data_IF_467673587943
#
_entry.id   IF_467673587943
#
_cell.length_a   1.000
_cell.length_b   1.000
_cell.length_c   1.000
_cell.angle_alpha   90.00
_cell.angle_beta   90.00
_cell.angle_gamma   90.00
#
_symmetry.space_group_name_H-M   'P 1'
#
loop_
_entity.id
_entity.type
_entity.pdbx_description
1 polymer ?
#
# COMPACT_ATOMS: atom_id res chain seq x y z
N UNK A 1 16.07 -20.11 5.48
CA UNK A 1 15.43 -19.64 4.28
C UNK A 1 15.14 -18.26 4.16
N UNK A 2 14.93 -17.22 3.40
CA UNK A 2 14.17 -15.86 3.38
C UNK A 2 13.64 -16.04 1.74
N UNK A 3 12.21 -15.62 2.15
CA UNK A 3 11.66 -14.95 1.19
C UNK A 3 11.31 -13.40 1.49
N UNK A 4 12.03 -12.87 0.08
CA UNK A 4 11.52 -11.35 0.08
C UNK A 4 10.25 -11.27 -1.03
N UNK A 5 9.19 -10.65 -0.58
CA UNK A 5 8.45 -10.26 -1.79
C UNK A 5 8.55 -8.82 -1.87
N UNK A 6 8.74 -8.55 -2.95
CA UNK A 6 9.45 -7.19 -3.64
C UNK A 6 8.12 -6.01 -4.61
N UNK A 7 7.52 -5.41 -3.59
CA UNK A 7 6.77 -4.05 -4.28
C UNK A 7 7.43 -3.49 -5.19
N UNK A 8 7.56 -3.43 -6.33
CA UNK A 8 8.79 -2.58 -7.08
C UNK A 8 7.95 -1.05 -7.62
N UNK A 9 7.19 -1.45 -7.53
CA UNK A 9 6.28 0.19 -7.39
C UNK A 9 6.51 1.14 -6.85
N UNK A 10 6.72 0.53 -5.57
CA UNK A 10 6.76 1.25 -4.46
C UNK A 10 7.97 1.85 -4.06
N UNK A 11 8.79 0.33 -3.97
CA UNK A 11 10.54 0.79 -3.69
C UNK A 11 11.45 0.89 -4.97
N UNK A 12 10.93 1.06 -5.68
CA UNK A 12 12.17 0.90 -6.59
C UNK A 12 13.56 0.26 -6.74
N UNK A 13 14.40 0.17 -7.46
CA UNK A 13 15.76 0.06 -7.27
C UNK A 13 16.38 0.43 -5.59
N UNK A 14 16.21 1.16 -5.24
CA UNK A 14 16.58 0.96 -3.52
C UNK A 14 15.79 0.03 -2.25
N UNK A 15 14.42 -0.38 -2.76
CA UNK A 15 14.09 -1.76 -2.05
C UNK A 15 15.00 -3.20 -2.38
N UNK A 16 15.56 -3.02 -3.24
CA UNK A 16 16.51 -4.05 -3.49
C UNK A 16 18.63 -3.94 -2.84
N UNK A 17 18.37 -2.77 -2.34
CA UNK A 17 19.18 -3.09 -1.73
C UNK A 17 19.58 -3.67 -0.56
N UNK A 18 20.73 -4.64 -0.61
CA UNK A 18 21.12 -5.58 0.20
C UNK A 18 21.24 -7.14 -0.96
N UNK A 19 21.14 -6.75 -1.91
CA UNK A 19 20.80 -8.41 -2.99
C UNK A 19 22.23 -8.90 -2.78
N UNK A 20 23.37 -8.25 -2.33
CA UNK A 20 25.19 -8.87 -2.71
C UNK A 20 24.85 -9.57 -1.10
N UNK A 21 23.92 -9.73 -0.34
CA UNK A 21 24.28 -10.18 1.26
C UNK A 21 23.54 -11.76 0.99
N UNK A 22 22.66 -12.08 -0.16
CA UNK A 22 21.72 -12.87 -0.14
C UNK A 22 22.88 -14.12 -0.61
N UNK A 23 21.88 -15.19 -0.19
CA UNK A 23 22.67 -16.50 -0.77
C UNK A 23 21.59 -17.11 -1.76
N UNK A 24 21.91 -18.54 -2.16
CA UNK A 24 21.20 -19.29 -2.57
C UNK A 24 20.18 -20.14 -1.97
N UNK A 25 20.19 -19.82 -0.74
CA UNK A 25 18.66 -20.49 0.49
C UNK A 25 17.84 -19.05 0.12
N UNK A 26 17.92 -17.75 -0.53
CA UNK A 26 17.14 -17.02 -0.35
C UNK A 26 16.60 -16.61 -1.87
N UNK A 27 15.33 -16.12 -1.98
CA UNK A 27 14.46 -15.72 -2.68
C UNK A 27 14.21 -14.23 -3.03
N UNK A 28 14.08 -13.97 -4.06
CA UNK A 28 13.20 -12.53 -4.42
C UNK A 28 12.13 -12.44 -5.53
N UNK A 29 11.18 -12.02 -5.33
CA UNK A 29 10.11 -11.92 -6.19
C UNK A 29 9.93 -10.50 -6.32
N UNK A 30 10.19 -10.24 -7.39
CA UNK A 30 9.76 -9.18 -8.03
C UNK A 30 8.73 -8.62 -8.55
N UNK A 31 7.57 -8.05 -7.50
CA UNK A 31 6.32 -7.66 -8.43
C UNK A 31 6.46 -6.33 -9.08
N UNK A 32 5.71 -6.41 -10.33
CA UNK A 32 6.10 -5.19 -11.19
C UNK A 32 4.60 -4.72 -12.08
N UNK A 33 4.55 -3.71 -12.42
CA UNK A 33 3.56 -3.48 -13.15
C UNK A 33 3.95 -2.69 -14.43
N UNK A 34 3.40 -2.48 -15.73
CA UNK A 34 3.90 -1.39 -16.35
C UNK A 34 4.42 0.30 -15.86
N UNK A 35 3.64 0.62 -14.91
CA UNK A 35 4.25 1.53 -14.49
C UNK A 35 5.48 1.60 -13.51
N UNK A 36 6.19 0.46 -13.79
CA UNK A 36 7.72 0.45 -13.23
C UNK A 36 8.22 -0.81 -14.12
N UNK A 37 8.71 -1.04 -14.82
CA UNK A 37 8.76 -2.06 -15.83
C UNK A 37 10.51 -2.02 -16.36
N UNK A 38 10.76 -1.13 -15.75
CA UNK A 38 12.14 -0.56 -15.99
C UNK A 38 13.07 -1.10 -15.01
N UNK A 39 14.48 -1.20 -15.66
CA UNK A 39 15.62 -1.45 -15.00
C UNK A 39 16.99 -1.19 -15.65
N UNK A 40 17.38 -0.39 -14.36
CA UNK A 40 19.09 0.59 -14.78
C UNK A 40 19.91 -0.56 -14.93
N UNK A 41 21.02 -0.18 -15.78
CA UNK A 41 22.34 -1.58 -16.25
C UNK A 41 22.83 -1.59 -14.67
N UNK A 42 23.04 -0.78 -13.62
CA UNK A 42 23.64 -0.89 -12.65
C UNK A 42 22.56 -1.82 -11.58
N UNK A 43 21.49 -2.02 -11.99
CA UNK A 43 20.33 -2.71 -10.93
C UNK A 43 20.74 -4.22 -11.45
N UNK A 44 20.70 -4.31 -13.50
CA UNK A 44 20.59 -5.49 -13.27
C UNK A 44 21.96 -6.54 -13.43
N UNK A 45 23.30 -5.37 -13.38
CA UNK A 45 23.91 -6.05 -12.83
C UNK A 45 24.10 -6.91 -11.16
N UNK A 46 23.34 -5.79 -10.75
CA UNK A 46 23.23 -6.42 -9.13
C UNK A 46 22.42 -7.53 -9.42
N UNK A 47 21.44 -7.86 -9.44
CA UNK A 47 20.55 -8.92 -10.22
C UNK A 47 21.20 -9.98 -10.47
N UNK A 48 22.10 -9.85 -11.45
CA UNK A 48 23.26 -11.42 -11.98
C UNK A 48 23.98 -11.75 -10.95
N UNK A 49 24.83 -10.56 -10.18
CA UNK A 49 25.50 -11.09 -9.33
C UNK A 49 25.18 -11.63 -8.01
N UNK A 50 23.73 -11.75 -7.46
CA UNK A 50 23.24 -12.23 -6.44
C UNK A 50 22.75 -13.77 -6.54
N UNK A 51 23.36 -14.42 -5.62
CA UNK A 51 23.31 -15.86 -5.51
C UNK A 51 21.93 -16.36 -5.28
N UNK A 52 21.08 -15.27 -4.74
CA UNK A 52 19.44 -15.89 -4.24
C UNK A 52 18.71 -15.76 -6.02
N UNK A 53 17.80 -16.88 -5.60
CA UNK A 53 16.88 -17.20 -6.53
C UNK A 53 16.04 -15.36 -6.86
N UNK A 54 16.26 -15.36 -8.08
CA UNK A 54 15.27 -14.18 -8.37
C UNK A 54 14.42 -13.75 -9.05
N UNK A 55 13.12 -14.04 -8.94
CA UNK A 55 11.62 -14.26 -9.90
C UNK A 55 11.12 -12.87 -9.91
N UNK A 56 10.70 -12.28 -11.68
CA UNK A 56 9.78 -11.52 -11.66
C UNK A 56 8.64 -11.62 -12.21
N UNK A 57 7.74 -10.90 -11.43
CA UNK A 57 6.23 -11.41 -11.64
C UNK A 57 5.29 -9.87 -11.81
N UNK A 58 5.31 -10.10 -13.24
CA UNK A 58 4.43 -8.98 -13.95
C UNK A 58 3.03 -8.93 -13.35
N UNK A 59 2.58 -7.95 -12.73
CA UNK A 59 1.12 -7.63 -12.80
C UNK A 59 0.60 -7.17 -13.68
N UNK A 60 -0.62 -7.61 -13.78
CA UNK A 60 -1.46 -7.30 -15.19
C UNK A 60 -2.22 -6.26 -13.95
N UNK A 61 -2.10 -5.12 -14.64
CA UNK A 61 -3.13 -4.09 -13.95
C UNK A 61 -4.29 -3.77 -14.48
N UNK A 62 -5.63 -4.49 -14.03
CA UNK A 62 -6.81 -3.73 -14.23
C UNK A 62 -7.84 -3.27 -13.61
N UNK A 63 -6.92 -3.16 -12.65
CA UNK A 63 -7.64 -2.50 -11.06
C UNK A 63 -6.84 -1.36 -10.03
N UNK A 64 -6.78 -0.89 -8.85
CA UNK A 64 -6.55 -0.72 -8.07
C UNK A 64 -6.29 -1.27 -7.10
N UNK A 65 -4.80 -1.38 -6.70
CA UNK A 65 -4.46 -2.17 -5.99
C UNK A 65 -3.92 -3.55 -6.49
N UNK A 66 -3.47 -4.09 -8.03
CA UNK A 66 -3.95 -5.42 -7.96
C UNK A 66 -2.40 -6.16 -7.31
N UNK A 67 -1.44 -4.81 -7.64
CA UNK A 67 -0.06 -5.54 -7.35
C UNK A 67 -0.41 -5.90 -5.85
N UNK A 68 -0.81 -5.22 -4.56
CA UNK A 68 -1.15 -5.84 -3.38
C UNK A 68 -1.73 -7.25 -3.48
N UNK A 69 -3.07 -7.26 -4.13
CA UNK A 69 -3.62 -8.60 -3.78
C UNK A 69 -2.60 -9.35 -5.17
N UNK A 70 -2.07 -9.35 -6.32
CA UNK A 70 -1.35 -10.53 -6.46
C UNK A 70 -0.34 -10.86 -5.01
N UNK A 71 0.37 -9.83 -4.77
CA UNK A 71 1.61 -10.02 -3.63
C UNK A 71 0.88 -10.99 -2.37
N UNK A 72 0.28 -10.03 -1.88
CA UNK A 72 -0.64 -10.71 -1.01
C UNK A 72 -0.97 -12.55 -1.30
N UNK A 73 -1.36 -12.75 -2.41
CA UNK A 73 -2.02 -13.93 -2.80
C UNK A 73 -0.55 -14.98 -2.89
N UNK A 74 0.25 -14.85 -3.15
CA UNK A 74 1.61 -14.97 -3.98
C UNK A 74 2.05 -15.42 -2.35
N UNK A 75 2.17 -14.60 -1.48
CA UNK A 75 2.41 -14.48 -0.21
C UNK A 75 1.79 -15.89 0.79
N UNK A 76 0.76 -15.78 0.37
CA UNK A 76 -0.07 -16.80 0.86
C UNK A 76 0.09 -18.56 0.64
N UNK A 77 0.34 -18.00 -0.92
CA UNK A 77 0.78 -19.93 -2.34
C UNK A 77 2.10 -19.88 -1.48
N UNK A 78 2.71 -19.52 -1.09
CA UNK A 78 4.18 -19.41 -0.54
C UNK A 78 4.52 -20.22 1.03
N UNK A 79 3.38 -19.33 1.65
CA UNK A 79 3.41 -19.80 3.38
C UNK A 79 3.00 -21.35 2.86
N UNK A 80 1.37 -21.51 2.47
CA UNK A 80 0.83 -22.72 2.24
C UNK A 80 1.77 -24.10 1.71
N UNK A 81 2.87 -23.82 0.50
CA UNK A 81 4.13 -24.49 -0.29
C UNK A 81 5.18 -25.10 0.95
N UNK A 82 5.27 -23.94 1.94
CA UNK A 82 6.46 -25.02 3.05
C UNK A 82 5.61 -24.86 4.55
N UNK A 83 4.57 -25.35 4.12
CA UNK A 83 3.44 -25.94 5.62
C UNK A 83 4.36 -27.09 6.25
N UNK A 84 4.83 -26.39 7.33
CA UNK A 84 5.69 -27.46 8.32
C UNK A 84 7.20 -27.63 8.28
N UNK A 85 7.82 -27.05 7.31
CA UNK A 85 9.04 -26.34 7.52
C UNK A 85 9.54 -25.24 8.65
N UNK A 86 10.84 -25.47 9.02
CA UNK A 86 11.37 -24.98 9.76
C UNK A 86 12.08 -24.03 9.51
N UNK A 87 12.25 -22.41 9.94
CA UNK A 87 13.54 -21.72 9.41
C UNK A 87 13.07 -20.97 8.66
N UNK A 88 11.86 -20.77 7.65
CA UNK A 88 11.64 -19.85 7.15
C UNK A 88 10.87 -18.40 7.46
N UNK A 89 11.96 -17.41 6.84
CA UNK A 89 11.42 -16.10 7.25
C UNK A 89 11.01 -15.36 5.93
N UNK A 90 9.20 -14.67 6.53
CA UNK A 90 9.02 -14.03 4.87
C UNK A 90 9.15 -12.46 4.99
N UNK A 91 9.42 -11.84 3.95
CA UNK A 91 9.47 -10.45 4.24
C UNK A 91 8.71 -9.89 3.19
N UNK A 92 7.87 -8.63 3.46
CA UNK A 92 7.44 -7.69 2.57
C UNK A 92 7.92 -6.22 2.20
N UNK A 93 9.15 -6.05 0.81
CA UNK A 93 9.55 -5.17 0.41
C UNK A 93 9.12 -4.21 0.26
N UNK A 94 8.37 -3.45 1.09
CA UNK A 94 7.41 -2.32 0.59
C UNK A 94 7.32 -0.81 1.95
N UNK A 95 6.85 -0.04 1.19
CA UNK A 95 7.11 1.44 2.05
C UNK A 95 5.24 1.73 2.25
N UNK A 96 4.08 0.95 1.97
CA UNK A 96 3.12 0.93 2.19
C UNK A 96 2.55 0.72 3.57
N UNK A 97 1.80 1.14 4.48
CA UNK A 97 1.22 1.11 6.03
C UNK A 97 0.48 -0.45 5.68
N UNK A 98 -0.47 -0.29 4.42
CA UNK A 98 -1.10 -1.24 4.30
C UNK A 98 -0.99 -2.47 4.32
N UNK A 99 0.22 -3.21 4.25
CA UNK A 99 0.83 -4.08 4.24
C UNK A 99 0.78 -5.07 5.90
N UNK A 100 0.61 -3.59 7.24
CA UNK A 100 0.86 -4.05 8.62
C UNK A 100 -0.11 -5.09 8.24
N UNK A 101 -1.51 -5.22 7.92
CA UNK A 101 -3.14 -5.85 8.03
C UNK A 101 -2.53 -7.24 7.54
N UNK A 102 -1.21 -8.05 6.53
CA UNK A 102 -1.23 -8.78 6.49
C UNK A 102 0.05 -9.29 7.82
N UNK A 103 0.58 -8.49 7.99
CA UNK A 103 1.10 -8.62 9.31
C UNK A 103 0.60 -9.46 10.21
N UNK A 104 -0.35 -8.38 10.74
CA UNK A 104 -1.36 -8.77 11.60
C UNK A 104 -2.17 -10.10 11.49
N UNK A 105 -2.59 -10.29 10.46
CA UNK A 105 -3.11 -11.64 10.10
C UNK A 105 -2.18 -12.41 9.88
N UNK A 106 -1.34 -12.60 9.72
CA UNK A 106 -0.16 -13.67 9.82
C UNK A 106 0.05 -13.94 11.25
N UNK A 107 -0.10 -13.13 11.99
CA UNK A 107 1.00 -13.20 13.24
C UNK A 107 -0.44 -13.98 14.18
N UNK A 108 -1.60 -14.18 14.09
CA UNK A 108 -2.72 -15.10 14.70
C UNK A 108 -2.58 -16.57 14.05
N UNK A 109 -1.91 -16.81 12.93
CA UNK A 109 -1.82 -18.25 13.18
C UNK A 109 -0.14 -18.36 13.01
N UNK A 110 0.80 -17.83 13.59
CA UNK A 110 1.66 -18.07 14.20
C UNK A 110 2.85 -18.28 13.12
N UNK A 111 2.71 -17.34 11.83
CA UNK A 111 3.40 -16.75 10.95
C UNK A 111 3.88 -15.47 10.82
N UNK A 112 5.28 -15.17 10.89
CA UNK A 112 5.74 -14.18 11.05
C UNK A 112 5.91 -13.16 9.45
N UNK A 113 5.39 -12.35 9.77
CA UNK A 113 5.60 -11.58 8.04
C UNK A 113 6.36 -10.05 8.55
N UNK A 114 7.54 -9.77 7.77
CA UNK A 114 8.32 -8.80 8.41
C UNK A 114 8.10 -8.00 7.38
N UNK A 115 7.53 -6.80 7.68
CA UNK A 115 7.29 -5.68 6.54
C UNK A 115 9.01 -4.76 6.37
N UNK A 116 10.01 -4.40 5.81
CA UNK A 116 10.90 -3.88 5.20
C UNK A 116 10.97 -2.47 4.18
N UNK A 117 12.10 -2.00 4.71
CA UNK A 117 11.90 -0.57 3.15
C UNK A 117 13.05 -1.65 2.20
N UNK A 118 13.88 -2.18 2.35
CA UNK A 118 14.72 -3.11 1.32
C UNK A 118 15.00 -4.18 1.81
N UNK A 119 16.15 -4.68 0.94
CA UNK A 119 16.67 -6.12 2.07
C UNK A 119 17.52 -6.55 2.65
N UNK A 120 18.16 -4.74 3.02
CA UNK A 120 18.96 -4.95 4.52
C UNK A 120 18.05 -4.92 5.42
N UNK A 121 16.71 -5.05 5.39
CA UNK A 121 15.77 -5.47 6.51
C UNK A 121 15.71 -4.26 7.59
N UNK A 122 15.68 -2.98 6.62
CA UNK A 122 15.56 -1.43 7.70
C UNK A 122 14.27 -1.74 7.63
N UNK A 123 13.60 -1.19 9.37
CA UNK A 123 12.33 -1.58 9.33
C UNK A 123 11.75 0.19 8.32
N UNK A 124 10.46 -0.33 8.41
CA UNK A 124 9.58 0.83 7.85
C UNK A 124 9.03 1.69 8.98
N UNK A 125 9.79 3.07 8.73
CA UNK A 125 9.87 3.65 9.84
C UNK A 125 8.16 4.37 10.34
N UNK A 126 7.77 3.74 11.13
CA UNK A 126 6.63 3.63 12.05
C UNK A 126 6.13 5.44 12.14
N UNK A 127 5.93 6.15 11.54
CA UNK A 127 4.90 7.42 12.00
C UNK A 127 3.96 6.46 13.02
N UNK A 128 4.22 7.32 14.10
CA UNK A 128 3.34 6.91 15.03
C UNK A 128 1.79 6.55 14.28
N UNK A 129 1.36 5.98 13.60
CA UNK A 129 -0.32 5.55 13.89
C UNK A 129 -0.23 5.37 15.39
N UNK A 130 -0.94 6.09 16.15
CA UNK A 130 -0.97 5.77 17.51
C UNK A 130 -1.78 4.21 17.58
N UNK A 131 -1.20 3.73 17.94
CA UNK A 131 -1.98 2.00 18.61
C UNK A 131 -3.44 2.53 19.53
N UNK A 132 -4.15 2.78 18.99
CA UNK A 132 -5.18 2.52 20.23
C UNK A 132 -5.68 1.40 20.15
N UNK A 133 -4.82 0.31 20.68
CA UNK A 133 -4.97 -1.24 21.27
C UNK A 133 -6.27 -1.26 21.31
N UNK A 134 -6.57 -2.35 20.04
CA UNK A 134 -8.36 -2.70 20.70
C UNK A 134 -8.46 -3.77 21.57
N UNK A 135 -8.67 -2.54 23.11
CA UNK A 135 -9.40 -3.49 23.94
C UNK A 135 -10.68 -3.11 23.81
N UNK A 136 -11.67 -3.48 23.55
CA UNK A 136 -13.19 -3.76 23.63
C UNK A 136 -13.28 -3.24 25.05
N UNK A 137 -14.10 -2.45 26.22
CA UNK A 137 -15.22 -2.39 25.35
C UNK A 137 -16.01 -0.86 25.22
N UNK A 138 -17.48 -0.67 24.68
CA UNK A 138 -18.06 0.19 24.45
C UNK A 138 -18.34 1.64 24.45
N UNK A 139 -18.69 2.12 23.40
CA UNK A 139 -18.95 3.16 23.28
C UNK A 139 -17.85 4.67 23.41
N UNK A 140 -16.92 5.81 23.04
CA UNK A 140 -17.61 6.82 22.85
C UNK A 140 -17.26 7.31 20.97
N UNK A 141 -17.48 7.53 20.16
CA UNK A 141 -17.89 8.26 19.05
C UNK A 141 -16.42 9.10 19.10
N UNK A 142 -15.50 9.16 17.88
CA UNK A 142 -15.22 10.76 18.14
C UNK A 142 -16.36 11.22 17.53
N UNK A 143 -16.10 12.27 17.90
CA UNK A 143 -16.88 13.58 17.58
C UNK A 143 -16.54 13.88 15.99
N UNK A 144 -17.60 13.63 15.26
CA UNK A 144 -17.54 13.59 13.82
C UNK A 144 -17.27 15.18 13.89
N UNK A 145 -16.12 16.02 12.79
CA UNK A 145 -16.53 17.53 12.67
C UNK A 145 -17.33 18.07 11.93
N UNK A 146 -18.05 19.04 12.18
CA UNK A 146 -19.33 19.64 11.30
C UNK A 146 -19.59 19.17 10.19
N UNK A 147 -18.02 19.41 8.79
CA UNK A 147 -18.11 19.35 7.99
C UNK A 147 -18.34 17.96 7.63
N UNK A 148 -18.03 16.86 8.27
CA UNK A 148 -18.15 15.30 8.16
C UNK A 148 -19.36 15.18 8.28
N UNK A 149 -20.28 15.66 9.05
CA UNK A 149 -21.82 15.45 9.58
C UNK A 149 -22.18 15.62 7.92
N UNK A 150 -21.53 17.03 7.64
CA UNK A 150 -22.36 17.31 6.42
C UNK A 150 -22.54 16.57 5.06
N UNK A 151 -20.73 15.77 5.02
CA UNK A 151 -20.60 15.21 3.64
C UNK A 151 -21.36 14.09 3.85
N UNK A 152 -22.07 13.09 4.76
CA UNK A 152 -22.69 12.30 5.17
C UNK A 152 -24.13 12.14 4.54
N UNK A 153 -24.42 13.55 4.60
CA UNK A 153 -25.33 13.73 4.13
C UNK A 153 -25.58 13.68 2.58
N UNK A 154 -24.54 14.63 1.87
CA UNK A 154 -24.32 14.82 0.55
C UNK A 154 -24.14 13.94 -0.10
N UNK A 155 -23.18 12.90 0.34
CA UNK A 155 -22.38 11.96 -0.18
C UNK A 155 -23.22 10.24 -0.51
N UNK A 156 -23.18 9.67 -1.51
CA UNK A 156 -23.72 8.33 -1.78
C UNK A 156 -22.86 7.37 -1.16
N UNK A 157 -21.45 7.59 -0.80
CA UNK A 157 -20.56 6.66 -0.14
C UNK A 157 -19.51 7.17 0.32
N UNK A 158 -20.01 6.63 1.84
CA UNK A 158 -19.48 7.03 3.64
C UNK A 158 -17.90 6.70 2.83
N UNK A 159 -17.36 5.86 2.60
CA UNK A 159 -15.95 5.65 2.57
C UNK A 159 -15.19 6.70 2.23
N UNK A 160 -15.16 7.92 1.37
CA UNK A 160 -14.66 9.18 0.91
C UNK A 160 -14.80 9.97 1.91
N UNK A 161 -15.61 10.38 2.79
CA UNK A 161 -16.08 11.09 3.46
C UNK A 161 -14.84 11.96 4.14
N UNK A 162 -13.53 10.91 4.83
CA UNK A 162 -12.79 11.46 5.48
C UNK A 162 -11.61 12.16 4.31
N UNK A 163 -11.56 11.66 2.96
CA UNK A 163 -10.45 11.88 2.50
C UNK A 163 -11.12 13.30 1.98
N UNK A 164 -12.62 13.14 1.56
CA UNK A 164 -13.17 14.67 0.99
C UNK A 164 -12.89 15.57 1.73
N UNK A 165 -13.04 15.40 2.85
CA UNK A 165 -13.25 15.99 3.88
C UNK A 165 -11.28 16.87 4.33
N UNK A 166 -10.75 16.00 4.37
CA UNK A 166 -9.19 16.59 3.96
C UNK A 166 -9.20 17.23 2.83
N UNK A 167 -9.66 17.39 1.69
CA UNK A 167 -9.28 18.00 0.45
C UNK A 167 -9.52 19.25 0.51
N UNK A 168 -11.35 19.21 1.07
CA UNK A 168 -11.54 20.65 1.42
C UNK A 168 -10.95 21.35 2.12
N UNK A 169 -10.53 20.91 3.58
CA UNK A 169 -9.71 21.63 4.24
C UNK A 169 -8.11 22.28 4.21
N UNK A 170 -7.41 21.20 2.79
CA UNK A 170 -6.26 21.34 2.94
C UNK A 170 -6.01 22.44 1.21
N UNK A 171 -7.14 22.82 0.94
CA UNK A 171 -7.42 23.38 -0.45
C UNK A 171 -8.20 24.82 -0.48
N UNK A 172 -8.05 26.03 -0.38
CA UNK A 172 -8.64 26.95 -0.67
C UNK A 172 -8.98 27.47 -1.82
N UNK A 173 -9.07 27.11 -2.79
CA UNK A 173 -9.35 27.41 -4.31
C UNK A 173 -10.11 26.15 -5.01
N UNK A 174 -11.34 26.59 -5.51
CA UNK A 174 -12.05 25.52 -5.80
C UNK A 174 -11.56 24.70 -7.29
N UNK A 175 -10.72 25.27 -8.05
CA UNK A 175 -10.03 24.65 -9.23
C UNK A 175 -8.94 23.44 -8.29
N UNK A 176 -8.79 23.82 -7.31
CA UNK A 176 -7.21 23.20 -6.60
C UNK A 176 -8.04 21.78 -6.02
N UNK A 177 -9.21 21.92 -5.02
CA UNK A 177 -10.35 20.57 -4.82
C UNK A 177 -10.48 20.26 -5.84
N UNK A 178 -11.07 20.41 -6.97
CA UNK A 178 -11.47 19.99 -8.41
C UNK A 178 -10.60 18.67 -8.66
N UNK A 179 -8.78 19.15 -8.97
CA UNK A 179 -8.02 18.84 -9.41
C UNK A 179 -7.74 17.37 -8.17
N UNK A 180 -7.94 17.96 -6.92
CA UNK A 180 -7.16 16.93 -5.71
C UNK A 180 -8.72 15.53 -6.10
N UNK A 181 -10.08 15.85 -6.59
CA UNK A 181 -10.95 14.49 -6.69
C UNK A 181 -10.69 14.12 -7.89
N UNK A 182 -10.36 14.48 -9.08
CA UNK A 182 -10.07 14.15 -9.70
C UNK A 182 -8.65 13.00 -9.95
N UNK A 183 -7.61 13.12 -8.92
CA UNK A 183 -6.69 12.98 -8.12
C UNK A 183 -7.61 11.46 -7.38
N UNK A 184 -8.20 11.56 -6.98
CA UNK A 184 -8.79 10.66 -5.61
C UNK A 184 -9.67 9.64 -6.27
N UNK A 185 -10.30 9.89 -7.43
CA UNK A 185 -11.30 8.92 -7.90
C UNK A 185 -10.24 8.43 -9.53
N UNK A 186 -9.11 8.41 -9.61
CA UNK A 186 -8.29 7.85 -10.89
C UNK A 186 -8.47 8.29 -12.32
N UNK A 187 -7.90 8.34 -13.00
CA UNK A 187 -8.01 9.56 -14.35
C UNK A 187 -9.04 8.46 -15.16
N UNK A 188 -9.59 7.01 -14.89
CA UNK A 188 -10.56 5.92 -15.24
C UNK A 188 -11.83 6.53 -14.72
N UNK A 189 -11.66 7.41 -13.58
CA UNK A 189 -13.60 7.57 -13.27
C UNK A 189 -14.08 8.93 -13.16
N UNK A 190 -13.74 9.68 -13.94
CA UNK A 190 -13.77 11.24 -14.23
C UNK A 190 -15.38 11.86 -13.70
N UNK A 191 -16.22 10.74 -14.40
CA UNK A 191 -17.75 10.78 -13.95
C UNK A 191 -18.12 10.71 -12.82
N UNK A 192 -17.11 10.12 -12.27
CA UNK A 192 -17.56 9.66 -10.90
C UNK A 192 -17.51 10.68 -9.89
N UNK A 193 -15.73 11.30 -9.99
CA UNK A 193 -15.01 12.55 -9.46
C UNK A 193 -15.94 13.63 -9.90
N UNK A 194 -16.43 14.13 -10.76
CA UNK A 194 -17.84 14.84 -11.03
C UNK A 194 -18.93 15.12 -10.34
N UNK A 195 -19.40 13.60 -10.16
CA UNK A 195 -20.83 13.46 -8.91
C UNK A 195 -20.72 13.86 -7.52
N UNK A 196 -18.80 13.14 -7.62
CA UNK A 196 -18.88 13.83 -5.83
C UNK A 196 -18.62 15.63 -5.33
N UNK A 197 -17.56 15.70 -6.89
CA UNK A 197 -17.61 17.24 -6.48
C UNK A 197 -18.66 18.30 -6.26
N UNK A 198 -20.06 18.08 -7.42
CA UNK A 198 -21.20 18.29 -7.19
C UNK A 198 -21.94 18.14 -6.18
N UNK A 199 -21.51 17.31 -5.82
CA UNK A 199 -22.31 16.69 -4.24
C UNK A 199 -21.76 17.91 -3.39
N UNK A 200 -20.30 18.44 -3.10
CA UNK A 200 -20.16 18.89 -2.13
C UNK A 200 -20.19 20.23 -2.80
N UNK A 201 -20.46 20.57 -3.71
CA UNK A 201 -20.00 22.07 -4.49
C UNK A 201 -20.86 22.99 -3.51
N UNK A 202 -22.21 22.48 -2.97
CA UNK A 202 -22.43 23.87 -2.02
C UNK A 202 -22.01 24.14 -0.51
N UNK A 203 -20.94 23.19 -0.20
CA UNK A 203 -19.90 23.47 0.86
C UNK A 203 -18.75 23.93 0.82
N UNK A 204 -18.66 24.94 -0.63
CA UNK A 204 -17.61 25.01 -1.24
C UNK A 204 -17.59 26.77 -1.23
N UNK A 205 -18.45 27.14 -1.10
CA UNK A 205 -19.36 28.58 -0.77
C UNK A 205 -18.01 29.74 -0.27
N UNK A 206 -17.35 29.77 0.51
CA UNK A 206 -16.14 30.22 1.48
C UNK A 206 -14.81 29.89 0.72
N UNK A 207 -14.89 29.21 -0.91
CA UNK A 207 -13.36 29.11 -1.49
C UNK A 207 -13.54 29.74 -2.67
N UNK A 208 -12.70 30.03 -3.24
CA UNK A 208 -11.92 31.20 -3.91
C UNK A 208 -12.32 30.30 -5.49
#
# INVERSE_FOLDING_TARGET
MNYYLVDYENVRTAGLNGLSKLDENDAVLIFYTDNADSLTFGLHRRLNESKADIQFQKVECGAPNALDFQLSSYLGYIIREHEGEENISYYIVSKDVGYAILSNYWKRRHIEINQVMDITGQPVPVKQINQQTNNAPTAAQPKKDALEKELEKLLPNKRYISDIAKIIRENQKKTDINNAFMRLFSPDNTGVAGKYYRAVKPLLTDKL
#
